data_IF_789451890759
#
_entry.id   IF_789451890759
#
_cell.length_a   1.000
_cell.length_b   1.000
_cell.length_c   1.000
_cell.angle_alpha   90.00
_cell.angle_beta   90.00
_cell.angle_gamma   90.00
#
_symmetry.space_group_name_H-M   'P 1'
#
loop_
_entity.id
_entity.type
_entity.pdbx_description
1 polymer ?
#
# COMPACT_ATOMS: atom_id res chain seq x y z
N UNK A 1 31.15 54.39 -24.73
CA UNK A 1 29.55 54.82 -24.12
C UNK A 1 28.82 53.58 -24.49
N UNK A 2 29.31 51.94 -23.61
CA UNK A 2 28.66 51.04 -23.70
C UNK A 2 26.60 50.85 -23.60
N UNK A 3 26.23 50.92 -24.69
CA UNK A 3 24.61 50.54 -23.90
C UNK A 3 24.21 48.95 -23.91
N UNK A 4 23.54 48.46 -22.72
CA UNK A 4 23.47 47.01 -22.42
C UNK A 4 22.03 47.09 -22.86
N UNK A 5 21.18 46.47 -22.82
CA UNK A 5 19.94 46.09 -23.46
C UNK A 5 19.08 45.14 -22.40
N UNK A 6 18.07 45.76 -21.90
CA UNK A 6 17.20 45.39 -20.95
C UNK A 6 16.74 43.80 -20.15
N UNK A 7 17.09 43.54 -19.50
CA UNK A 7 16.80 41.99 -18.83
C UNK A 7 15.13 41.76 -18.73
N UNK A 8 15.39 40.25 -19.53
CA UNK A 8 14.07 39.69 -20.14
C UNK A 8 13.69 39.19 -18.55
N UNK A 9 12.43 39.52 -18.19
CA UNK A 9 11.90 39.10 -17.05
C UNK A 9 11.48 37.50 -17.53
N UNK A 10 12.27 36.35 -16.23
CA UNK A 10 11.22 35.37 -16.59
C UNK A 10 10.17 35.10 -16.93
N UNK A 11 9.28 34.72 -17.76
CA UNK A 11 7.94 34.30 -17.85
C UNK A 11 6.86 33.44 -17.17
N UNK A 12 6.44 33.59 -16.34
CA UNK A 12 5.84 32.54 -15.02
C UNK A 12 5.79 31.61 -16.09
N UNK A 13 5.83 30.21 -15.68
CA UNK A 13 6.26 29.23 -16.35
C UNK A 13 4.48 28.59 -15.59
N UNK A 14 3.47 29.08 -15.92
CA UNK A 14 1.98 28.32 -15.75
C UNK A 14 2.47 26.90 -15.05
N UNK A 15 2.06 27.38 -14.13
CA UNK A 15 2.15 25.65 -13.31
C UNK A 15 1.06 24.89 -13.79
N UNK A 16 1.26 23.99 -14.60
CA UNK A 16 0.07 23.35 -15.06
C UNK A 16 -0.75 22.53 -13.40
N UNK A 17 -1.58 22.98 -13.37
CA UNK A 17 -2.27 22.25 -11.98
C UNK A 17 -2.88 20.83 -12.62
N UNK A 18 -1.61 19.95 -11.83
CA UNK A 18 -2.36 18.56 -12.25
C UNK A 18 -3.34 18.50 -11.41
N UNK A 19 -4.54 18.48 -11.39
CA UNK A 19 -5.91 17.62 -10.60
C UNK A 19 -5.69 17.00 -11.27
N UNK A 20 -5.10 15.92 -11.16
CA UNK A 20 -5.37 14.19 -11.35
C UNK A 20 -6.79 14.04 -10.68
N UNK A 21 -7.86 14.09 -11.26
CA UNK A 21 -8.81 13.11 -10.45
C UNK A 21 -8.86 11.74 -11.14
N UNK A 22 -8.40 10.82 -10.36
CA UNK A 22 -7.55 9.70 -10.42
C UNK A 22 -8.04 8.75 -9.87
N UNK A 23 -9.29 8.27 -11.23
CA UNK A 23 -10.25 7.20 -10.50
C UNK A 23 -9.58 5.82 -10.74
N UNK A 24 -9.74 5.69 -9.67
CA UNK A 24 -8.84 3.85 -9.50
C UNK A 24 -9.81 2.71 -9.74
N UNK A 25 -10.72 2.97 -10.51
CA UNK A 25 -11.74 1.63 -10.59
C UNK A 25 -10.66 0.89 -11.40
N UNK A 26 -10.63 -0.33 -11.18
CA UNK A 26 -10.04 -1.38 -12.48
C UNK A 26 -10.49 -2.02 -13.26
N UNK A 27 -9.89 -1.98 -14.43
CA UNK A 27 -10.49 -2.49 -15.58
C UNK A 27 -9.87 -3.80 -15.66
N UNK A 28 -10.68 -5.12 -15.14
CA UNK A 28 -10.05 -6.53 -15.52
C UNK A 28 -9.37 -7.12 -17.03
N UNK A 29 -9.96 -6.90 -17.91
CA UNK A 29 -10.00 -6.50 -19.00
C UNK A 29 -8.46 -5.73 -19.82
N UNK A 30 -8.01 -5.20 -19.33
CA UNK A 30 -6.92 -4.25 -19.59
C UNK A 30 -5.66 -4.66 -18.53
N UNK A 31 -5.78 -5.64 -17.41
CA UNK A 31 -4.54 -5.91 -16.75
C UNK A 31 -3.34 -6.59 -17.30
N UNK A 32 -2.63 -6.44 -17.58
CA UNK A 32 -1.29 -6.39 -18.13
C UNK A 32 -1.28 -8.34 -17.46
N UNK A 33 -0.97 -9.43 -18.69
CA UNK A 33 -0.34 -10.64 -17.97
C UNK A 33 0.63 -10.85 -17.22
N UNK A 34 1.03 -11.81 -15.78
CA UNK A 34 1.97 -11.75 -14.98
C UNK A 34 2.52 -12.93 -14.96
N UNK A 35 4.06 -13.18 -14.93
CA UNK A 35 4.65 -14.22 -14.67
C UNK A 35 4.21 -15.17 -13.57
N UNK A 36 4.62 -16.71 -13.57
CA UNK A 36 3.72 -16.99 -12.17
C UNK A 36 4.39 -16.22 -10.88
N UNK A 37 5.96 -15.99 -10.82
CA UNK A 37 6.34 -15.37 -9.37
C UNK A 37 5.70 -14.39 -9.63
N UNK A 38 5.33 -12.94 -10.35
CA UNK A 38 4.52 -11.78 -9.88
C UNK A 38 2.62 -12.33 -9.38
N UNK A 39 2.41 -12.84 -10.34
CA UNK A 39 1.17 -13.65 -10.05
C UNK A 39 0.84 -14.12 -8.66
N UNK A 40 2.00 -14.92 -8.25
CA UNK A 40 1.69 -15.15 -7.15
C UNK A 40 1.99 -14.24 -5.72
N UNK A 41 2.76 -13.06 -6.00
CA UNK A 41 2.72 -11.60 -5.04
C UNK A 41 1.72 -11.53 -5.28
N UNK A 42 1.08 -11.07 -6.40
CA UNK A 42 -0.42 -10.37 -6.07
C UNK A 42 -1.10 -10.68 -5.41
N UNK A 43 -1.46 -12.14 -5.81
CA UNK A 43 -2.37 -12.79 -5.37
C UNK A 43 -2.35 -12.78 -3.31
N UNK A 44 -1.54 -13.07 -3.17
CA UNK A 44 -0.86 -12.75 -1.40
C UNK A 44 -1.23 -11.18 -1.28
N UNK A 45 -0.56 -10.45 -2.16
CA UNK A 45 -1.41 -9.08 -1.49
C UNK A 45 -3.10 -8.80 -1.46
N UNK A 46 -3.42 -9.43 -2.61
CA UNK A 46 -4.96 -9.48 -2.41
C UNK A 46 -5.71 -9.96 -1.73
N UNK A 47 -4.92 -11.18 -1.03
CA UNK A 47 -5.77 -11.85 -0.09
C UNK A 47 -5.35 -10.95 1.54
N UNK A 48 -4.51 -10.23 1.63
CA UNK A 48 -3.98 -9.17 2.87
C UNK A 48 -5.55 -8.50 2.50
N UNK A 49 -5.20 -7.92 1.28
CA UNK A 49 -6.65 -6.38 1.43
C UNK A 49 -7.93 -7.44 1.42
N UNK A 50 -7.79 -9.04 1.32
CA UNK A 50 -9.18 -9.71 1.15
C UNK A 50 -9.23 -10.10 2.89
N UNK A 51 -8.99 -9.54 4.15
CA UNK A 51 -8.72 -9.93 5.55
C UNK A 51 -8.28 -11.14 5.86
N UNK A 52 -7.57 -11.56 4.98
CA UNK A 52 -6.88 -13.08 4.60
C UNK A 52 -5.49 -13.33 5.57
N UNK A 53 -4.70 -12.23 6.58
CA UNK A 53 -3.73 -12.60 6.88
C UNK A 53 -3.00 -13.96 6.60
N UNK A 54 -1.91 -14.04 6.89
CA UNK A 54 -1.26 -15.33 7.24
C UNK A 54 0.35 -15.16 7.52
N UNK A 55 1.52 -15.71 8.36
CA UNK A 55 2.86 -15.69 8.68
C UNK A 55 3.42 -15.64 7.00
N UNK A 56 3.35 -16.59 6.04
CA UNK A 56 4.09 -16.68 5.03
C UNK A 56 3.34 -15.52 3.74
N UNK A 57 2.82 -14.65 3.68
CA UNK A 57 1.90 -13.76 2.73
C UNK A 57 2.45 -12.39 3.72
N UNK A 58 3.13 -12.13 4.92
CA UNK A 58 3.87 -11.01 5.60
C UNK A 58 5.08 -11.73 5.44
N UNK A 59 5.86 -12.70 5.06
CA UNK A 59 7.13 -12.83 4.85
C UNK A 59 7.44 -12.25 3.55
N UNK A 60 6.90 -11.81 2.18
CA UNK A 60 7.03 -11.12 1.41
C UNK A 60 7.21 -9.66 1.43
N UNK A 61 7.15 -8.96 2.69
CA UNK A 61 7.55 -8.22 3.30
C UNK A 61 8.77 -8.09 3.71
N UNK A 62 10.10 -7.59 3.04
CA UNK A 62 11.57 -7.14 3.96
C UNK A 62 11.33 -7.44 5.04
N UNK A 63 12.38 -7.32 6.29
CA UNK A 63 12.49 -6.99 7.44
C UNK A 63 12.32 -5.41 7.55
N UNK A 64 12.78 -4.76 6.64
CA UNK A 64 13.38 -3.45 6.74
C UNK A 64 12.11 -2.69 5.34
N UNK A 65 11.34 -3.12 5.48
CA UNK A 65 9.91 -2.64 4.61
C UNK A 65 9.72 -1.74 4.83
N UNK A 66 9.49 -0.56 4.36
CA UNK A 66 7.84 0.40 4.68
C UNK A 66 7.01 0.07 3.93
N UNK A 67 5.77 0.43 4.59
CA UNK A 67 4.47 0.30 4.32
C UNK A 67 3.54 1.87 4.35
N UNK A 68 3.57 2.21 3.74
CA UNK A 68 3.14 3.68 3.16
C UNK A 68 1.69 3.64 2.78
N UNK A 69 0.10 3.75 3.65
CA UNK A 69 -0.69 3.62 3.01
C UNK A 69 -1.43 5.15 3.65
N UNK A 70 -2.33 5.46 3.08
CA UNK A 70 -2.75 6.71 3.58
C UNK A 70 -3.66 5.99 5.12
N UNK A 71 -4.27 5.19 5.66
CA UNK A 71 -4.47 4.66 6.79
C UNK A 71 -3.58 4.32 8.37
N UNK A 72 -2.17 4.24 7.66
CA UNK A 72 -0.98 4.16 8.47
C UNK A 72 0.25 3.61 7.93
N UNK A 73 1.17 4.11 8.58
CA UNK A 73 2.63 4.04 8.29
C UNK A 73 3.34 2.98 9.08
N UNK A 74 4.11 2.10 8.59
CA UNK A 74 5.17 1.30 9.00
C UNK A 74 6.14 1.08 8.49
N UNK A 75 7.56 0.91 9.26
CA UNK A 75 8.87 0.97 8.74
C UNK A 75 9.82 0.19 9.12
N UNK A 76 8.72 -1.17 9.14
CA UNK A 76 9.62 -2.23 9.69
C UNK A 76 8.41 -3.43 8.98
N UNK A 77 8.65 -4.91 8.92
CA UNK A 77 7.89 -6.09 9.20
C UNK A 77 6.87 -6.14 9.91
N UNK A 78 8.01 -6.07 11.30
CA UNK A 78 6.60 -6.27 12.52
C UNK A 78 5.56 -5.84 12.49
N UNK A 79 5.54 -4.10 12.13
CA UNK A 79 4.14 -3.11 12.38
C UNK A 79 3.40 -3.22 11.09
N UNK A 80 3.92 -3.76 10.22
CA UNK A 80 2.98 -4.29 8.80
C UNK A 80 2.43 -5.46 9.04
N UNK A 81 3.09 -6.53 10.00
CA UNK A 81 2.63 -7.77 10.46
C UNK A 81 1.13 -7.50 11.27
N UNK A 82 1.22 -6.46 12.15
CA UNK A 82 0.46 -6.01 13.25
C UNK A 82 -0.74 -5.35 12.42
N UNK A 83 -0.43 -4.51 11.34
CA UNK A 83 -1.73 -3.59 10.73
C UNK A 83 -2.47 -5.32 9.83
N UNK A 84 -1.54 -6.03 9.09
CA UNK A 84 -2.24 -6.96 8.72
C UNK A 84 -3.38 -7.91 8.81
N UNK A 85 -2.84 -8.17 10.41
CA UNK A 85 -3.40 -9.21 11.33
C UNK A 85 -4.37 -8.28 12.01
N UNK A 86 -4.72 -7.01 12.60
CA UNK A 86 -5.37 -6.40 12.87
C UNK A 86 -6.88 -6.06 11.77
N UNK A 87 -6.94 -6.15 10.72
CA UNK A 87 -7.76 -5.59 9.65
C UNK A 87 -9.42 -6.88 10.07
N UNK A 88 -8.86 -8.20 10.16
CA UNK A 88 -10.12 -9.16 10.24
C UNK A 88 -11.13 -8.78 11.71
N UNK A 89 -9.83 -8.09 12.67
CA UNK A 89 -10.85 -7.74 13.84
C UNK A 89 -11.55 -6.70 13.94
N UNK A 90 -11.05 -5.77 13.06
CA UNK A 90 -11.63 -4.17 12.35
C UNK A 90 -13.17 -4.58 11.77
N UNK A 91 -12.92 -5.83 10.62
CA UNK A 91 -13.95 -6.15 9.22
C UNK A 91 -14.68 -7.10 9.72
N UNK A 92 -15.73 -7.43 9.35
CA UNK A 92 -16.41 -8.82 9.76
C UNK A 92 -16.45 -9.47 7.99
N UNK A 93 -16.44 -8.76 7.27
CA UNK A 93 -16.21 -8.77 5.61
C UNK A 93 -15.24 -8.30 4.46
N UNK A 94 -14.52 -8.83 3.88
CA UNK A 94 -13.96 -7.99 2.43
C UNK A 94 -14.13 -8.96 1.43
N UNK A 95 -14.47 -7.86 0.32
CA UNK A 95 -14.49 -8.67 -1.22
C UNK A 95 -13.30 -8.19 -1.92
N UNK A 96 -12.82 -8.64 -2.68
CA UNK A 96 -12.54 -8.22 -3.48
C UNK A 96 -13.14 -7.99 -4.76
N UNK A 97 -13.42 -6.84 -5.45
CA UNK A 97 -14.30 -6.15 -6.26
C UNK A 97 -13.57 -6.49 -7.83
N UNK A 98 -12.40 -6.16 -7.90
CA UNK A 98 -11.66 -6.60 -8.96
C UNK A 98 -10.41 -5.80 -9.03
N UNK A 99 -9.32 -6.70 -9.90
CA UNK A 99 -8.01 -5.47 -9.75
C UNK A 99 -7.49 -5.73 -11.78
N UNK A 100 -6.30 -4.60 -11.70
CA UNK A 100 -5.93 -4.05 -12.94
C UNK A 100 -4.45 -3.89 -12.80
N UNK A 101 -3.58 -4.99 -13.09
CA UNK A 101 -1.92 -4.83 -13.41
C UNK A 101 -2.14 -3.58 -14.17
N UNK A 102 -1.31 -2.41 -14.12
CA UNK A 102 -1.03 -1.28 -14.50
C UNK A 102 0.18 -1.23 -14.89
N UNK A 103 1.42 -2.02 -14.08
CA UNK A 103 2.80 -2.04 -14.15
C UNK A 103 3.87 -3.25 -13.98
N UNK A 104 4.23 -3.73 -14.64
CA UNK A 104 4.65 -4.92 -14.03
C UNK A 104 6.25 -5.12 -14.51
N UNK A 105 7.35 -3.79 -14.49
CA UNK A 105 8.71 -4.20 -14.63
C UNK A 105 9.72 -4.39 -13.41
N UNK A 106 10.94 -4.75 -14.40
CA UNK A 106 12.21 -4.49 -13.31
C UNK A 106 11.87 -5.23 -12.04
N UNK A 107 11.61 -3.85 -10.60
CA UNK A 107 11.63 -4.09 -9.42
C UNK A 107 10.19 -3.47 -8.83
N UNK A 108 9.21 -3.27 -9.95
CA UNK A 108 7.97 -2.56 -9.71
C UNK A 108 6.67 -3.29 -9.84
N UNK A 109 5.84 -3.64 -9.00
CA UNK A 109 4.39 -4.12 -9.30
C UNK A 109 3.46 -3.20 -8.85
N UNK A 110 2.67 -2.74 -9.97
CA UNK A 110 1.80 -1.77 -9.74
C UNK A 110 0.32 -2.39 -10.07
N UNK A 111 -1.00 -1.97 -9.21
CA UNK A 111 -1.93 -1.97 -9.82
C UNK A 111 -3.16 -1.63 -9.04
N UNK A 112 -4.11 -1.39 -10.01
CA UNK A 112 -5.39 -0.85 -9.02
C UNK A 112 -6.61 -1.90 -8.41
N UNK A 113 -6.95 -1.55 -7.79
CA UNK A 113 -7.63 -2.65 -6.55
C UNK A 113 -8.92 -2.13 -6.85
N UNK A 114 -10.08 -2.56 -6.15
CA UNK A 114 -11.32 -2.18 -5.72
C UNK A 114 -11.68 -3.31 -4.52
N UNK A 115 -11.43 -2.69 -3.33
CA UNK A 115 -12.23 -3.50 -2.12
C UNK A 115 -13.14 -2.77 -1.45
N UNK A 116 -14.40 -3.77 -0.86
CA UNK A 116 -15.11 -3.96 -0.25
C UNK A 116 -15.31 -4.13 1.24
N UNK A 117 -15.06 -3.51 2.40
CA UNK A 117 -14.96 -3.50 3.75
C UNK A 117 -16.20 -3.68 4.67
N UNK A 118 -16.43 -4.39 5.13
CA UNK A 118 -17.52 -4.49 6.49
C UNK A 118 -17.53 -4.40 7.24
N UNK A 119 -17.85 -3.22 8.40
CA UNK A 119 -16.76 -3.05 9.61
C UNK A 119 -17.97 -4.60 10.86
N UNK A 120 -17.20 -4.68 11.73
CA UNK A 120 -17.85 -5.97 12.53
C UNK A 120 -19.11 -5.47 13.24
N UNK A 121 -18.75 -4.01 13.73
CA UNK A 121 -19.82 -3.65 15.01
C UNK A 121 -20.77 -2.71 14.03
N UNK A 122 -20.56 -2.18 12.95
CA UNK A 122 -21.15 -1.49 12.16
C UNK A 122 -22.38 -1.98 11.16
N UNK A 123 -23.32 -1.33 10.96
CA UNK A 123 -23.60 -2.00 9.36
C UNK A 123 -23.44 -1.09 8.42
N UNK A 124 -21.54 -0.75 7.67
CA UNK A 124 -21.34 0.40 7.17
C UNK A 124 -20.29 -0.59 6.64
N UNK A 125 -20.58 -0.04 4.93
CA UNK A 125 -19.79 -1.22 4.02
C UNK A 125 -18.86 -0.22 3.35
N UNK A 126 -17.54 0.29 3.16
CA UNK A 126 -16.87 1.12 2.22
C UNK A 126 -16.24 0.42 1.03
N UNK A 127 -16.43 1.10 0.16
CA UNK A 127 -15.50 0.73 -1.34
C UNK A 127 -14.14 1.42 -1.43
N UNK A 128 -12.82 1.41 -1.56
CA UNK A 128 -11.97 1.46 -1.77
C UNK A 128 -11.50 1.17 -2.85
N UNK A 129 -11.51 2.12 -3.22
CA UNK A 129 -10.67 2.20 -4.82
C UNK A 129 -8.75 2.56 -4.83
N UNK A 130 -8.14 1.49 -4.91
CA UNK A 130 -6.84 2.46 -4.88
C UNK A 130 -5.31 2.00 -5.85
N UNK A 131 -4.58 2.51 -5.75
CA UNK A 131 -3.72 2.19 -6.60
C UNK A 131 -3.02 2.08 -5.95
N UNK A 132 -2.15 0.75 -6.06
CA UNK A 132 -1.16 0.21 -5.38
C UNK A 132 0.29 0.13 -5.66
N UNK A 133 1.17 0.37 -5.40
CA UNK A 133 2.52 0.11 -5.80
C UNK A 133 3.62 -0.42 -4.96
N UNK A 134 4.06 -1.59 -5.31
CA UNK A 134 5.16 -2.68 -4.80
C UNK A 134 6.72 -2.77 -5.02
N UNK A 135 7.46 -1.73 -4.56
CA UNK A 135 9.07 -1.82 -4.80
C UNK A 135 8.97 -2.88 -4.65
N UNK A 136 9.95 -3.83 -5.19
CA UNK A 136 10.51 -4.97 -4.41
C UNK A 136 12.02 -5.11 -4.51
N UNK A 137 12.77 -6.11 -4.01
CA UNK A 137 14.06 -6.45 -3.38
C UNK A 137 15.07 -7.07 -4.73
N UNK A 138 15.79 -6.13 -5.19
CA UNK A 138 16.20 -6.88 -6.14
C UNK A 138 16.96 -8.18 -6.32
N UNK A 139 17.33 -8.53 -5.30
CA UNK A 139 17.72 -9.85 -4.92
C UNK A 139 16.59 -10.72 -5.00
N UNK A 140 15.59 -10.86 -4.33
CA UNK A 140 14.31 -11.50 -4.89
C UNK A 140 13.60 -11.83 -6.20
N UNK A 141 13.94 -10.63 -6.99
CA UNK A 141 13.86 -10.42 -8.39
C UNK A 141 14.58 -11.48 -8.92
N UNK A 142 15.97 -11.35 -8.43
CA UNK A 142 17.38 -11.88 -9.41
C UNK A 142 16.86 -13.87 -8.89
N UNK A 143 16.67 -13.94 -7.90
CA UNK A 143 16.50 -15.48 -7.55
C UNK A 143 14.98 -16.11 -8.18
N UNK A 144 14.49 -15.26 -8.47
CA UNK A 144 12.78 -15.57 -9.33
C UNK A 144 11.60 -16.42 -9.00
N UNK A 145 12.35 -17.23 -7.60
CA UNK A 145 10.75 -17.64 -6.95
C UNK A 145 10.15 -17.19 -6.08
N UNK A 146 10.67 -16.21 -4.61
CA UNK A 146 9.61 -15.82 -3.83
C UNK A 146 10.16 -14.04 -3.90
N UNK A 147 9.36 -13.53 -5.08
CA UNK A 147 9.01 -11.58 -4.64
C UNK A 147 9.25 -11.15 -3.47
N UNK A 148 10.16 -10.21 -2.61
CA UNK A 148 9.98 -9.35 -1.75
C UNK A 148 9.16 -8.05 -1.81
N UNK A 149 8.87 -7.20 -0.81
CA UNK A 149 8.50 -6.25 -0.81
C UNK A 149 9.26 -5.29 0.00
N UNK A 150 10.09 -4.35 -0.84
CA UNK A 150 11.16 -3.61 -0.19
C UNK A 150 10.17 -1.69 0.58
N UNK A 151 9.22 -1.56 -0.34
CA UNK A 151 8.52 -0.46 -0.46
C UNK A 151 6.87 -0.95 -0.63
N UNK A 152 5.92 -0.48 -0.19
CA UNK A 152 4.64 -0.38 -0.13
C UNK A 152 3.67 0.49 -0.47
N UNK A 153 3.26 0.95 -0.86
CA UNK A 153 2.53 2.53 -1.10
C UNK A 153 1.24 1.98 -1.64
N UNK A 154 -0.06 2.35 -1.32
CA UNK A 154 -1.30 2.50 -1.21
C UNK A 154 -1.85 3.43 -1.54
N UNK A 155 -2.50 4.26 -2.90
CA UNK A 155 -2.93 5.81 -3.28
C UNK A 155 -4.59 5.19 -3.72
N UNK A 156 -5.36 5.78 -2.45
CA UNK A 156 -7.09 6.00 -2.17
C UNK A 156 -7.21 7.04 -3.33
N UNK A 157 -8.64 6.69 -3.78
CA UNK A 157 -9.06 8.00 -4.83
C UNK A 157 -9.92 8.74 -3.83
N UNK A 158 -9.73 9.99 -3.56
CA UNK A 158 -10.53 10.97 -2.85
C UNK A 158 -11.78 10.94 -2.76
N UNK A 159 -12.58 10.31 -3.54
CA UNK A 159 -14.00 10.08 -3.91
C UNK A 159 -14.86 8.42 -3.30
N UNK A 160 -13.57 7.56 -3.45
CA UNK A 160 -13.96 6.29 -2.82
C UNK A 160 -14.35 6.68 -1.32
N UNK A 161 -13.83 7.54 -0.61
CA UNK A 161 -13.75 7.98 0.72
C UNK A 161 -14.27 9.40 1.75
N UNK A 162 -15.30 9.94 0.69
CA UNK A 162 -15.57 11.43 0.97
C UNK A 162 -16.82 11.40 2.42
N UNK A 163 -15.91 10.86 3.51
CA UNK A 163 -16.40 11.34 4.94
C UNK A 163 -15.05 11.16 5.72
N UNK A 164 -14.99 12.49 5.99
CA UNK A 164 -13.93 12.91 7.41
C UNK A 164 -14.30 12.33 8.58
N UNK A 165 -15.36 11.57 8.56
CA UNK A 165 -15.18 10.39 9.86
C UNK A 165 -14.70 9.56 9.84
N UNK A 166 -15.22 8.74 8.98
CA UNK A 166 -14.70 7.11 8.41
C UNK A 166 -13.38 7.19 8.42
N UNK A 167 -12.26 7.91 8.32
CA UNK A 167 -11.27 8.13 8.03
C UNK A 167 -10.42 8.10 9.28
N UNK A 168 -10.66 9.27 10.53
CA UNK A 168 -10.71 9.34 11.33
C UNK A 168 -10.83 7.97 11.92
N UNK A 169 -12.09 7.51 12.11
CA UNK A 169 -12.74 6.05 13.06
C UNK A 169 -11.45 5.00 12.86
N UNK A 170 -11.59 4.52 11.32
CA UNK A 170 -9.85 4.11 11.18
C UNK A 170 -8.73 4.04 12.08
N UNK A 171 -8.09 4.95 11.55
CA UNK A 171 -6.97 5.76 11.91
C UNK A 171 -7.02 5.90 13.49
N UNK A 172 -8.13 6.25 14.35
CA UNK A 172 -8.10 6.33 15.72
C UNK A 172 -8.02 4.51 16.28
N UNK A 173 -9.00 3.74 15.69
CA UNK A 173 -9.13 2.38 16.01
C UNK A 173 -7.39 1.68 15.81
N UNK A 174 -6.77 1.88 14.70
CA UNK A 174 -5.70 1.85 14.87
C UNK A 174 -5.07 1.92 15.70
N UNK A 175 -4.48 3.12 16.17
CA UNK A 175 -4.02 3.72 16.84
C UNK A 175 -4.26 3.22 18.28
N UNK A 176 -5.20 2.80 18.68
CA UNK A 176 -5.92 2.51 19.54
C UNK A 176 -5.91 0.79 19.96
N UNK A 177 -5.69 0.31 19.15
CA UNK A 177 -5.42 -1.10 19.61
C UNK A 177 -3.86 -1.51 18.87
N UNK A 178 -3.03 -0.78 18.14
CA UNK A 178 -1.36 -1.07 17.92
C UNK A 178 -0.92 -1.93 19.29
N UNK A 179 -1.26 -1.47 20.55
CA UNK A 179 -0.19 -2.35 21.81
C UNK A 179 -0.65 -3.48 21.76
N UNK A 180 -1.89 -3.85 21.38
CA UNK A 180 -2.71 -5.61 21.16
C UNK A 180 -2.20 -6.08 20.42
N UNK A 181 -1.70 -5.46 19.16
CA UNK A 181 -1.74 -6.32 17.87
C UNK A 181 -0.08 -6.99 18.21
N UNK A 182 0.97 -6.46 18.58
CA UNK A 182 2.12 -7.07 19.68
C UNK A 182 1.97 -8.32 20.38
N UNK A 183 0.32 -8.90 20.76
CA UNK A 183 0.67 -9.79 21.29
C UNK A 183 0.11 -11.22 20.41
N UNK A 184 -0.10 -10.66 19.24
CA UNK A 184 -0.41 -11.66 18.39
C UNK A 184 0.41 -12.55 18.15
N UNK A 185 0.19 -14.04 18.25
CA UNK A 185 1.46 -14.97 17.72
C UNK A 185 2.00 -15.65 16.61
N UNK A 186 1.30 -14.67 15.88
CA UNK A 186 1.63 -14.82 14.11
C UNK A 186 2.62 -13.59 13.91
N UNK A 187 1.95 -12.28 14.71
CA UNK A 187 2.46 -11.30 14.96
C UNK A 187 4.47 -11.57 15.15
N UNK A 188 4.24 -11.84 16.45
CA UNK A 188 5.15 -12.41 17.64
C UNK A 188 6.46 -13.09 16.41
N UNK A 189 6.01 -13.85 15.91
CA UNK A 189 7.09 -14.37 14.63
C UNK A 189 8.20 -13.37 13.92
N UNK A 190 7.96 -12.31 13.91
CA UNK A 190 8.33 -11.01 13.25
C UNK A 190 8.94 -9.71 14.43
N UNK A 191 9.27 -10.40 15.54
CA UNK A 191 9.38 -9.44 17.03
C UNK A 191 10.61 -8.29 16.55
N UNK A 192 11.27 -9.73 16.07
CA UNK A 192 13.30 -9.24 15.71
C UNK A 192 13.06 -8.36 15.02
N UNK A 193 12.24 -7.95 13.87
CA UNK A 193 12.48 -7.29 12.98
C UNK A 193 11.96 -5.60 13.31
N UNK A 194 11.58 -5.52 14.62
CA UNK A 194 11.03 -4.36 15.06
C UNK A 194 13.20 -3.45 15.92
N UNK A 195 13.59 -4.14 15.50
CA UNK A 195 15.19 -3.22 15.56
C UNK A 195 15.74 -3.04 14.44
N UNK A 196 14.97 -3.15 13.81
CA UNK A 196 15.62 -2.90 11.76
C UNK A 196 15.55 -1.75 11.23
N UNK A 197 16.33 -1.00 11.09
CA UNK A 197 16.65 0.08 10.90
C UNK A 197 15.61 0.08 9.15
N UNK A 198 14.39 1.09 8.85
CA UNK A 198 13.86 1.09 7.50
C UNK A 198 14.71 1.54 6.67
N UNK A 199 14.74 0.85 4.79
CA UNK A 199 15.03 1.52 4.10
C UNK A 199 15.28 2.74 3.51
N UNK A 200 16.06 3.14 3.44
CA UNK A 200 16.36 4.87 3.17
C UNK A 200 17.08 5.24 4.31
N UNK A 201 16.70 5.13 5.91
CA UNK A 201 16.98 5.71 6.99
C UNK A 201 19.08 5.98 6.50
N UNK A 202 19.08 7.23 5.93
CA UNK A 202 20.37 7.82 5.95
C UNK A 202 20.46 8.58 7.35
N UNK A 203 21.71 8.79 8.25
CA UNK A 203 21.88 9.05 9.52
C UNK A 203 22.15 10.59 8.70
#
# INVERSE_FOLDING_TARGET
>A
MSTQPPASQPEKQTTSASSSNSDYTPNPSASLPLNPPRQALLDDILALYSCKPSVDRVKRYTPDCIYDDPFGYADNRYKVAGQWFALPKLFSTSENAGYEVVRSDDEILQFKSEQKWTFRLLPKTVTLKSLVTLSLEPESVRAGDFLRIKYHKDQNSEKGLSHEGIWFTIKKWQADNMPKWTDIPEVKQFEQDNKVNPAGGQK
#
